data_IF_672968564461
#
_entry.id   IF_672968564461
#
_cell.length_a   1.000
_cell.length_b   1.000
_cell.length_c   1.000
_cell.angle_alpha   90.00
_cell.angle_beta   90.00
_cell.angle_gamma   90.00
#
_symmetry.space_group_name_H-M   'P 1'
#
loop_
_entity.id
_entity.type
_entity.pdbx_description
1 polymer ?
#
# COMPACT_ATOMS: atom_id res chain seq x y z
N UNK A 1 -0.50 -27.05 -34.54
CA UNK A 1 0.34 -26.87 -33.86
C UNK A 1 -0.61 -25.46 -33.28
N UNK A 2 -0.80 -25.08 -31.81
CA UNK A 2 -1.39 -24.37 -31.36
C UNK A 2 -0.71 -23.13 -30.82
N UNK A 3 -1.08 -21.71 -31.63
CA UNK A 3 -0.26 -20.30 -31.04
C UNK A 3 -1.11 -20.20 -29.69
N UNK A 4 0.48 -20.54 -29.07
CA UNK A 4 0.42 -20.24 -27.60
C UNK A 4 0.47 -18.62 -27.34
N UNK A 5 -0.91 -17.89 -26.81
CA UNK A 5 -1.00 -16.34 -27.04
C UNK A 5 -0.77 -15.90 -25.29
N UNK A 6 1.12 -15.37 -26.05
CA UNK A 6 2.15 -15.04 -24.95
C UNK A 6 1.89 -13.59 -24.28
N UNK A 7 0.49 -12.75 -24.63
CA UNK A 7 0.04 -11.67 -23.88
C UNK A 7 -0.63 -12.52 -22.53
N UNK A 8 -1.47 -13.16 -22.51
CA UNK A 8 -2.16 -13.99 -21.41
C UNK A 8 -0.98 -14.68 -19.89
N UNK A 9 -0.07 -15.13 -20.47
CA UNK A 9 1.32 -15.11 -19.89
C UNK A 9 1.55 -14.21 -19.06
N UNK A 10 2.35 -13.15 -19.84
CA UNK A 10 2.75 -12.01 -19.01
C UNK A 10 1.51 -11.33 -18.43
N UNK A 11 0.28 -11.40 -18.32
CA UNK A 11 -0.36 -10.64 -17.38
C UNK A 11 -0.65 -11.45 -15.96
N UNK A 12 -0.54 -12.77 -16.49
CA UNK A 12 -0.36 -13.67 -14.66
C UNK A 12 0.89 -13.70 -14.55
N UNK A 13 1.68 -13.66 -14.97
CA UNK A 13 3.23 -13.38 -14.38
C UNK A 13 3.46 -11.90 -14.01
N UNK A 14 2.90 -10.62 -14.08
CA UNK A 14 2.11 -9.71 -13.80
C UNK A 14 1.96 -9.66 -12.38
N UNK A 15 0.67 -10.72 -12.06
CA UNK A 15 0.28 -10.64 -10.97
C UNK A 15 0.41 -11.42 -10.28
N UNK A 16 1.17 -12.38 -10.61
CA UNK A 16 2.09 -13.26 -9.38
C UNK A 16 3.22 -12.38 -8.92
N UNK A 17 3.91 -11.32 -9.78
CA UNK A 17 5.11 -10.40 -8.79
C UNK A 17 4.50 -9.95 -8.11
N UNK A 18 3.42 -9.06 -8.50
CA UNK A 18 2.69 -7.77 -7.46
C UNK A 18 2.32 -8.96 -6.13
N UNK A 19 1.73 -10.25 -6.17
CA UNK A 19 1.30 -10.61 -5.47
C UNK A 19 2.34 -11.17 -4.24
N UNK A 20 3.37 -11.09 -4.48
CA UNK A 20 4.70 -11.97 -3.74
C UNK A 20 5.13 -10.78 -3.55
N UNK A 21 5.21 -9.73 -3.98
CA UNK A 21 5.58 -8.34 -3.56
C UNK A 21 4.75 -8.00 -2.39
N UNK A 22 2.86 -7.80 -2.44
CA UNK A 22 2.27 -7.86 -1.54
C UNK A 22 2.12 -8.95 -0.17
N UNK A 23 2.77 -10.29 -0.44
CA UNK A 23 3.05 -11.46 0.19
C UNK A 23 4.35 -10.95 1.11
N UNK A 24 5.60 -10.21 0.77
CA UNK A 24 6.53 -9.97 1.52
C UNK A 24 6.43 -8.62 2.41
N UNK A 25 5.45 -8.05 2.37
CA UNK A 25 5.37 -6.92 3.06
C UNK A 25 3.57 -7.50 3.87
N UNK A 26 3.06 -7.81 3.97
CA UNK A 26 1.68 -8.49 4.45
C UNK A 26 1.78 -9.59 5.32
N UNK A 27 1.32 -9.90 6.40
CA UNK A 27 1.28 -10.86 7.36
C UNK A 27 0.20 -11.87 6.42
N UNK A 28 -0.34 -12.94 6.96
CA UNK A 28 -1.33 -13.80 6.60
C UNK A 28 -2.90 -12.85 7.13
N UNK A 29 -2.71 -12.10 8.11
CA UNK A 29 -4.05 -11.29 8.51
C UNK A 29 -4.21 -10.32 7.45
N UNK A 30 -3.73 -9.46 7.01
CA UNK A 30 -3.08 -8.49 6.28
C UNK A 30 -3.21 -9.30 4.65
N UNK A 31 -3.01 -10.13 4.71
CA UNK A 31 -3.42 -11.06 3.37
C UNK A 31 -4.64 -11.45 3.37
N UNK A 32 -5.53 -11.67 4.06
CA UNK A 32 -6.97 -12.00 4.67
C UNK A 32 -7.40 -10.88 4.16
N UNK A 33 -7.43 -9.67 4.83
CA UNK A 33 -8.07 -8.50 4.22
C UNK A 33 -8.40 -7.90 3.20
N UNK A 34 -6.88 -8.31 2.28
CA UNK A 34 -6.79 -7.31 1.07
C UNK A 34 -7.58 -8.52 0.16
N UNK A 35 -7.60 -9.95 0.52
CA UNK A 35 -8.30 -11.01 -0.31
C UNK A 35 -9.95 -10.55 0.20
N UNK A 36 -10.30 -10.52 1.54
CA UNK A 36 -11.97 -9.52 1.66
C UNK A 36 -12.17 -8.16 0.93
N UNK A 37 -11.19 -7.60 0.19
CA UNK A 37 -11.62 -5.87 -0.33
C UNK A 37 -11.68 -5.23 1.32
N UNK A 38 -10.76 -5.12 2.37
CA UNK A 38 -10.50 -4.64 3.26
C UNK A 38 -8.78 -4.41 3.08
N UNK A 39 -8.47 -2.74 3.07
CA UNK A 39 -7.80 -2.28 3.99
C UNK A 39 -6.59 -3.25 4.58
N UNK A 40 -5.11 -3.29 4.47
CA UNK A 40 -4.55 -3.53 5.53
C UNK A 40 -4.95 -2.69 6.82
N UNK A 41 -3.69 -3.51 7.72
CA UNK A 41 -3.28 -2.22 8.88
C UNK A 41 -1.96 -2.56 9.01
N UNK A 42 -1.24 -1.64 9.78
CA UNK A 42 -0.08 -1.08 9.83
C UNK A 42 0.12 -2.17 11.47
N UNK A 43 1.00 -3.63 11.35
CA UNK A 43 1.66 -4.17 11.83
C UNK A 43 2.86 -4.52 11.74
N UNK A 44 3.35 -5.84 12.35
CA UNK A 44 4.98 -5.93 12.76
C UNK A 44 6.03 -6.12 11.09
N UNK A 45 4.92 -6.55 10.16
CA UNK A 45 5.59 -7.23 9.32
C UNK A 45 5.95 -6.18 8.01
N UNK A 46 5.01 -4.82 8.64
CA UNK A 46 5.08 -3.41 7.60
C UNK A 46 5.34 -2.83 8.82
N UNK A 47 5.95 -2.77 9.83
CA UNK A 47 6.87 -2.03 10.59
C UNK A 47 8.24 -2.34 10.12
N UNK A 48 8.43 -3.96 9.84
CA UNK A 48 9.93 -4.17 9.55
C UNK A 48 10.56 -3.37 8.30
N UNK A 49 9.52 -3.31 7.44
CA UNK A 49 9.60 -2.42 5.85
C UNK A 49 9.62 -1.32 6.07
N UNK A 50 8.63 -0.67 7.41
CA UNK A 50 8.58 1.11 7.31
C UNK A 50 8.46 1.60 8.54
N UNK A 51 9.95 1.58 9.50
CA UNK A 51 9.73 1.65 10.89
C UNK A 51 9.40 3.03 11.31
N UNK A 52 9.45 4.52 10.43
CA UNK A 52 8.39 5.14 10.70
C UNK A 52 7.56 5.18 10.87
N UNK A 53 6.90 3.97 10.30
CA UNK A 53 5.06 4.10 10.87
C UNK A 53 4.97 3.16 12.18
N UNK A 54 6.24 2.74 12.64
CA UNK A 54 6.10 2.39 14.21
C UNK A 54 5.05 2.57 14.91
N UNK A 55 5.02 3.99 15.25
CA UNK A 55 4.08 4.77 16.06
C UNK A 55 2.57 4.15 15.90
N UNK A 56 2.21 4.15 14.91
CA UNK A 56 1.09 3.72 14.22
C UNK A 56 0.77 2.12 14.42
N UNK A 57 1.00 1.38 14.75
CA UNK A 57 0.77 -0.31 14.67
C UNK A 57 -0.74 -0.31 14.82
N UNK A 58 -1.51 -0.82 14.15
CA UNK A 58 -2.98 -1.07 14.43
C UNK A 58 -3.54 -0.17 13.78
N UNK A 59 -3.02 1.38 12.87
CA UNK A 59 -4.16 1.93 12.15
C UNK A 59 -4.29 1.02 10.60
N UNK A 60 -5.24 1.36 10.44
CA UNK A 60 -5.57 1.22 8.70
C UNK A 60 -4.63 2.10 7.73
N UNK A 61 -3.96 1.41 7.24
CA UNK A 61 -3.42 1.53 5.87
C UNK A 61 -4.09 2.23 4.94
N UNK A 62 -4.28 3.61 4.25
CA UNK A 62 -5.42 4.62 3.13
C UNK A 62 -4.84 4.82 2.34
N UNK A 63 -4.99 4.42 0.99
CA UNK A 63 -4.59 4.94 -0.30
C UNK A 63 -4.62 6.41 -0.44
N UNK A 64 -3.27 6.70 -0.35
CA UNK A 64 -2.95 8.27 -0.38
C UNK A 64 -2.46 8.78 -1.95
N UNK A 65 -3.51 9.42 -2.21
CA UNK A 65 -2.69 10.26 -3.83
C UNK A 65 -1.30 11.27 -3.33
N UNK A 66 0.00 10.79 -4.36
CA UNK A 66 0.79 11.64 -3.98
C UNK A 66 0.18 13.09 -4.81
N UNK A 67 0.39 14.39 -4.55
CA UNK A 67 -0.40 15.63 -5.07
C UNK A 67 -1.30 15.57 -6.17
N UNK A 68 -2.46 14.99 -5.28
CA UNK A 68 -3.33 14.52 -6.99
C UNK A 68 -3.45 13.64 -7.47
N UNK A 69 -2.13 13.33 -8.53
CA UNK A 69 -1.88 12.59 -9.56
C UNK A 69 -2.05 11.09 -9.07
N UNK A 70 -1.45 10.61 -10.30
CA UNK A 70 -2.36 8.76 -10.72
C UNK A 70 -1.26 8.07 -9.89
N UNK A 71 -0.34 9.05 -9.21
CA UNK A 71 0.76 7.83 -7.97
C UNK A 71 -0.15 8.11 -6.52
N UNK A 72 -0.11 6.90 -6.35
CA UNK A 72 -0.61 6.35 -4.52
C UNK A 72 0.59 5.73 -3.99
N UNK A 73 0.17 6.10 -2.37
CA UNK A 73 1.48 5.20 -1.31
C UNK A 73 0.39 4.88 -0.51
N UNK A 74 0.23 3.89 0.33
CA UNK A 74 -0.04 3.39 1.34
C UNK A 74 0.48 4.34 2.52
N UNK A 75 -0.43 4.94 3.11
CA UNK A 75 0.07 5.82 4.55
C UNK A 75 -0.77 5.19 5.69
N UNK A 76 -0.48 5.50 7.04
CA UNK A 76 -1.38 5.37 8.34
C UNK A 76 -2.91 6.32 8.04
N UNK A 77 -3.53 6.19 8.59
CA UNK A 77 -4.68 7.18 9.02
C UNK A 77 -4.56 8.34 9.21
N UNK A 78 -3.63 7.91 10.38
CA UNK A 78 -3.02 9.36 11.03
C UNK A 78 -2.55 10.31 10.19
N UNK A 79 -1.49 9.93 9.52
CA UNK A 79 -0.26 10.66 8.79
C UNK A 79 -0.97 10.49 7.42
N UNK A 80 -1.98 9.98 6.88
CA UNK A 80 -2.86 10.41 5.95
C UNK A 80 -4.36 11.97 6.09
N UNK A 81 -4.52 11.99 7.47
CA UNK A 81 -5.39 12.99 7.86
C UNK A 81 -4.92 13.85 8.44
N UNK A 82 -3.88 13.99 9.46
CA UNK A 82 -3.31 14.76 10.43
C UNK A 82 -2.01 15.55 9.90
N UNK A 83 -2.38 16.77 10.34
CA UNK A 83 -0.72 17.42 9.88
C UNK A 83 0.04 17.23 11.30
N UNK A 84 1.45 16.51 10.89
CA UNK A 84 2.47 17.13 9.99
C UNK A 84 2.48 16.55 8.64
N UNK A 85 1.92 15.02 8.69
CA UNK A 85 2.08 13.99 7.78
C UNK A 85 1.16 14.49 6.28
N UNK A 86 -0.06 14.99 6.53
CA UNK A 86 -1.10 15.41 5.52
C UNK A 86 -0.41 16.47 4.92
N UNK A 87 0.42 17.74 5.23
CA UNK A 87 1.00 18.15 4.67
C UNK A 87 2.34 17.92 4.17
N UNK A 88 3.13 17.01 4.34
CA UNK A 88 4.20 16.73 3.76
C UNK A 88 4.09 16.33 2.36
N UNK A 89 2.49 15.66 2.05
CA UNK A 89 2.56 15.29 0.59
C UNK A 89 1.17 16.23 0.05
N UNK A 90 0.86 17.34 0.67
CA UNK A 90 0.41 18.70 0.10
C UNK A 90 1.01 19.76 -0.20
N UNK A 91 2.39 19.93 -0.21
CA UNK A 91 2.92 21.10 0.33
C UNK A 91 2.16 22.57 0.29
N UNK A 92 1.17 22.62 -0.84
CA UNK A 92 0.37 23.75 -1.50
C UNK A 92 -0.61 24.07 0.01
N UNK A 93 -0.90 23.04 0.86
CA UNK A 93 -1.74 22.87 2.01
C UNK A 93 -0.70 22.66 3.55
N UNK A 94 0.35 22.68 3.11
CA UNK A 94 0.94 23.02 4.23
C UNK A 94 1.51 24.24 4.79
N UNK A 95 0.52 24.76 5.51
CA UNK A 95 0.43 26.20 6.08
C UNK A 95 -0.45 26.53 7.71
N UNK A 96 0.99 25.98 8.38
CA UNK A 96 0.30 27.28 9.73
C UNK A 96 1.03 28.70 9.17
#
# INVERSE_FOLDING_TARGET
MASFNQNIIKHKIGLLKLAAELAARFNVANAARIAAKQSPIVDDVWIKNFPEHSAYNGETLVHHHLDYGPKAIPLPGTVHSKQPGWGIWHPEHSGN
#
